data_IF_749693231942
#
_entry.id   IF_749693231942
#
_cell.length_a   1.000
_cell.length_b   1.000
_cell.length_c   1.000
_cell.angle_alpha   90.00
_cell.angle_beta   90.00
_cell.angle_gamma   90.00
#
_symmetry.space_group_name_H-M   'P 1'
#
loop_
_entity.id
_entity.type
_entity.pdbx_description
1 polymer ?
#
# COMPACT_ATOMS: atom_id res chain seq x y z
N UNK A 1 6.91 -7.78 6.18
CA UNK A 1 5.65 -6.89 6.47
C UNK A 1 5.86 -6.04 7.24
N UNK A 2 4.53 -5.36 7.37
CA UNK A 2 5.08 -4.02 8.06
C UNK A 2 3.50 -3.72 9.06
N UNK A 3 4.02 -3.39 10.01
CA UNK A 3 3.12 -3.04 11.71
C UNK A 3 2.77 -1.62 11.56
N UNK A 4 2.00 -0.89 12.46
CA UNK A 4 1.90 0.36 12.59
C UNK A 4 0.72 0.55 13.89
N UNK A 5 0.61 1.75 14.67
CA UNK A 5 -0.58 1.77 15.29
C UNK A 5 -0.05 2.99 16.46
N UNK A 6 -0.88 3.74 16.48
CA UNK A 6 -1.41 4.64 17.30
C UNK A 6 -2.55 4.62 18.76
N UNK A 7 -2.02 4.91 19.39
CA UNK A 7 -2.97 4.75 20.86
C UNK A 7 -2.75 6.26 21.50
N UNK A 8 -3.82 6.65 21.58
CA UNK A 8 -4.06 7.68 22.42
C UNK A 8 -5.25 7.65 23.72
N UNK A 9 -4.74 7.97 25.15
CA UNK A 9 -5.61 8.09 26.61
C UNK A 9 -6.77 8.95 26.34
N UNK A 10 -7.03 9.63 25.10
CA UNK A 10 -8.59 10.50 25.65
C UNK A 10 -8.47 10.88 23.37
N UNK A 11 -9.76 11.13 23.44
CA UNK A 11 -10.17 12.13 22.12
C UNK A 11 -9.21 13.10 21.54
N UNK A 12 -8.71 12.52 20.40
CA UNK A 12 -7.36 13.62 19.97
C UNK A 12 -8.63 14.36 18.83
N UNK A 13 -8.26 15.48 18.66
CA UNK A 13 -8.35 16.76 17.44
C UNK A 13 -8.01 16.00 16.17
N UNK A 14 -8.70 16.29 15.16
CA UNK A 14 -8.76 15.95 13.78
C UNK A 14 -8.01 15.59 13.38
N UNK A 15 -6.59 16.49 13.22
CA UNK A 15 -4.94 16.73 12.34
C UNK A 15 -4.25 15.10 13.53
N UNK A 16 -4.92 15.01 13.97
CA UNK A 16 -4.11 14.03 15.04
C UNK A 16 -4.37 12.48 15.26
N UNK A 17 -5.64 12.75 14.68
CA UNK A 17 -6.30 12.00 14.23
C UNK A 17 -5.26 10.74 13.43
N UNK A 18 -5.63 8.99 14.05
CA UNK A 18 -5.05 7.99 12.80
C UNK A 18 -6.14 7.88 11.50
N UNK A 19 -5.65 7.43 10.79
CA UNK A 19 -6.31 7.54 9.59
C UNK A 19 -6.27 6.07 8.64
N UNK A 20 -6.75 5.85 8.14
CA UNK A 20 -7.05 4.30 7.31
C UNK A 20 -7.68 4.30 5.98
N UNK A 21 -6.50 3.74 4.99
CA UNK A 21 -7.31 3.86 3.70
C UNK A 21 -6.12 4.81 3.07
N UNK A 22 -5.83 3.98 1.69
CA UNK A 22 -4.69 4.84 0.44
C UNK A 22 -3.48 4.06 0.60
N UNK A 23 -2.78 4.56 -0.29
CA UNK A 23 -1.37 3.55 -0.28
C UNK A 23 -0.53 3.22 0.84
N UNK A 24 -0.67 3.97 1.86
CA UNK A 24 0.39 4.42 3.08
C UNK A 24 -0.13 3.39 4.00
N UNK A 25 -1.48 2.85 4.19
CA UNK A 25 -2.24 2.05 5.29
C UNK A 25 -2.89 0.82 4.84
N UNK A 26 -4.18 1.21 3.89
CA UNK A 26 -5.15 0.05 3.04
C UNK A 26 -5.39 0.31 1.92
N UNK A 27 -4.37 -0.22 1.28
CA UNK A 27 -4.86 0.02 0.01
C UNK A 27 -5.93 -0.85 -0.57
N UNK A 28 -6.65 -0.14 -2.12
CA UNK A 28 -8.08 -0.63 -2.46
C UNK A 28 -8.92 0.08 -1.84
N UNK A 29 -8.76 1.13 -0.80
CA UNK A 29 -9.41 1.95 -0.50
C UNK A 29 -9.00 4.13 -0.62
N UNK A 30 -9.78 4.49 -0.77
CA UNK A 30 -9.39 5.98 -1.04
C UNK A 30 -8.72 6.62 0.43
N UNK A 31 -8.03 7.65 0.19
CA UNK A 31 -6.68 8.21 1.13
C UNK A 31 -7.99 8.62 2.79
N UNK A 32 -7.24 8.04 3.45
CA UNK A 32 -8.11 8.77 5.05
C UNK A 32 -10.00 8.49 4.76
N UNK A 33 -9.86 6.80 4.05
CA UNK A 33 -11.19 6.77 4.05
C UNK A 33 -12.09 6.80 5.41
N UNK A 34 -11.06 5.90 6.59
CA UNK A 34 -11.79 6.02 8.11
C UNK A 34 -10.76 6.69 8.89
N UNK A 35 -11.45 7.95 9.78
CA UNK A 35 -10.39 8.00 11.15
C UNK A 35 -10.64 7.61 12.69
N UNK A 36 -9.67 7.77 13.51
CA UNK A 36 -10.15 7.61 15.12
C UNK A 36 -9.18 7.67 16.01
N UNK A 37 -9.51 8.17 16.88
CA UNK A 37 -8.29 8.43 18.21
C UNK A 37 -7.29 7.60 18.50
N UNK A 38 -7.54 6.22 17.88
CA UNK A 38 -6.52 5.36 18.16
C UNK A 38 -6.75 4.18 16.47
N UNK A 39 -6.03 3.41 16.59
CA UNK A 39 -5.93 2.59 15.16
C UNK A 39 -4.94 1.65 15.49
N UNK A 40 -4.70 0.65 14.48
CA UNK A 40 -3.67 -0.28 13.88
C UNK A 40 -3.92 -0.54 12.50
N UNK A 41 -2.85 -1.05 12.10
CA UNK A 41 -2.53 -1.32 10.64
C UNK A 41 -1.73 -2.26 10.43
N UNK A 42 -1.79 -3.15 10.07
CA UNK A 42 -1.44 -4.49 9.74
C UNK A 42 -1.03 -4.42 7.71
N UNK A 43 0.44 -5.09 7.23
CA UNK A 43 0.59 -5.20 6.24
C UNK A 43 0.96 -6.35 5.40
N UNK A 44 0.85 -7.26 5.22
CA UNK A 44 1.90 -8.20 4.55
C UNK A 44 1.67 -8.24 2.98
N UNK A 45 3.23 -8.82 2.57
CA UNK A 45 3.28 -8.27 1.32
C UNK A 45 4.00 -9.59 0.58
N UNK A 46 3.80 -10.19 -0.13
CA UNK A 46 5.09 -11.28 -0.76
C UNK A 46 5.78 -10.65 -2.61
N UNK A 47 6.40 -10.87 -2.59
CA UNK A 47 7.36 -10.50 -3.69
C UNK A 47 8.31 -11.66 -4.48
N UNK A 48 7.30 -11.87 -5.05
CA UNK A 48 8.18 -12.61 -6.23
C UNK A 48 9.28 -12.18 -7.33
N UNK A 49 10.05 -12.84 -7.70
CA UNK A 49 10.69 -12.45 -8.96
C UNK A 49 9.73 -12.71 -10.11
N UNK A 50 10.23 -12.25 -11.14
CA UNK A 50 9.72 -12.72 -12.28
C UNK A 50 10.08 -13.93 -12.92
N UNK A 51 9.08 -14.88 -12.73
CA UNK A 51 9.46 -16.47 -12.98
C UNK A 51 10.08 -17.03 -14.41
N UNK A 52 10.12 -16.50 -15.25
CA UNK A 52 10.31 -16.58 -17.06
C UNK A 52 11.91 -15.69 -17.12
N UNK A 53 12.36 -16.90 -17.53
CA UNK A 53 13.82 -15.81 -18.11
C UNK A 53 13.74 -15.52 -19.87
N UNK A 54 13.31 -13.85 -20.04
CA UNK A 54 13.30 -13.58 -20.74
C UNK A 54 14.46 -12.57 -21.20
N UNK A 55 15.92 -12.82 -22.70
CA UNK A 55 16.37 -12.52 -22.77
C UNK A 55 16.37 -10.89 -23.35
N UNK A 56 17.24 -10.05 -21.97
CA UNK A 56 16.91 -8.41 -23.02
C UNK A 56 17.81 -8.78 -23.83
N UNK A 57 17.31 -7.79 -25.14
CA UNK A 57 18.12 -8.05 -26.30
C UNK A 57 19.55 -7.37 -26.38
N UNK A 58 19.83 -5.99 -24.80
CA UNK A 58 21.04 -5.08 -25.02
C UNK A 58 22.16 -5.71 -24.20
N UNK A 59 23.05 -6.15 -25.38
CA UNK A 59 24.50 -6.58 -23.72
C UNK A 59 24.95 -5.69 -23.30
N UNK A 60 25.00 -5.82 -21.76
CA UNK A 60 25.12 -5.12 -20.61
C UNK A 60 23.88 -4.87 -19.59
N UNK A 61 22.74 -4.92 -19.90
CA UNK A 61 21.71 -4.66 -19.20
C UNK A 61 21.12 -6.53 -18.62
N UNK A 62 20.64 -6.16 -16.91
CA UNK A 62 20.25 -7.39 -16.45
C UNK A 62 18.93 -7.85 -17.08
N UNK A 63 18.95 -9.34 -17.06
CA UNK A 63 17.64 -10.25 -17.53
C UNK A 63 16.54 -9.35 -16.57
N UNK A 64 15.29 -9.72 -17.89
CA UNK A 64 14.55 -9.17 -17.07
C UNK A 64 13.61 -9.56 -16.16
N UNK A 65 14.10 -11.18 -15.69
CA UNK A 65 13.59 -11.87 -14.51
C UNK A 65 14.36 -11.23 -13.09
N UNK A 66 15.47 -10.35 -13.03
CA UNK A 66 16.10 -9.53 -12.54
C UNK A 66 16.00 -8.10 -11.79
N UNK A 67 14.98 -7.47 -13.08
CA UNK A 67 14.40 -6.14 -13.62
C UNK A 67 13.24 -6.15 -12.81
N UNK A 68 12.22 -7.40 -12.88
CA UNK A 68 10.63 -7.15 -12.38
C UNK A 68 10.26 -7.78 -11.42
N UNK A 69 9.71 -7.78 -10.35
CA UNK A 69 9.37 -8.09 -9.01
C UNK A 69 7.66 -7.84 -9.14
N UNK A 70 7.03 -9.02 -8.95
CA UNK A 70 5.52 -9.60 -8.89
C UNK A 70 5.61 -9.31 -7.56
N UNK A 71 4.81 -8.59 -6.83
CA UNK A 71 4.02 -8.78 -5.60
C UNK A 71 2.27 -8.37 -5.68
N UNK A 72 1.95 -9.46 -4.55
CA UNK A 72 0.93 -9.85 -3.82
C UNK A 72 0.69 -9.42 -2.41
N UNK A 73 -0.33 -8.64 -1.93
CA UNK A 73 -0.52 -8.30 -0.40
C UNK A 73 -1.82 -8.35 0.27
N UNK A 74 -1.83 -8.17 1.25
CA UNK A 74 -3.24 -8.09 2.20
C UNK A 74 -2.68 -7.14 2.75
N UNK A 75 -3.47 -6.08 3.05
CA UNK A 75 -3.90 -5.08 4.38
C UNK A 75 -5.12 -4.79 4.69
N UNK A 76 -4.40 -5.00 6.42
CA UNK A 76 -6.20 -4.30 7.23
C UNK A 76 -5.47 -3.39 8.13
N UNK A 77 -6.69 -2.71 8.52
CA UNK A 77 -6.50 -1.08 9.23
C UNK A 77 -8.22 -1.28 10.01
N UNK A 78 -8.02 -1.00 11.18
CA UNK A 78 -8.97 -0.58 12.41
C UNK A 78 -8.51 0.42 12.80
N UNK A 79 -9.42 1.82 13.05
CA UNK A 79 -9.46 2.98 13.74
C UNK A 79 -10.76 2.69 14.79
N UNK A 80 -10.24 3.15 16.06
CA UNK A 80 -11.67 3.39 16.90
C UNK A 80 -11.55 4.75 17.93
N UNK A 81 -12.98 5.08 17.51
CA UNK A 81 -13.13 6.14 18.07
C UNK A 81 -13.32 6.01 19.52
N UNK A 82 -12.75 6.99 20.77
CA UNK A 82 -13.33 7.23 22.54
C UNK A 82 -14.13 8.31 22.58
N UNK A 83 -14.91 7.75 23.19
CA UNK A 83 -16.42 8.38 24.04
C UNK A 83 -17.54 8.71 22.69
N UNK A 84 -17.24 7.51 22.05
CA UNK A 84 -18.43 7.51 20.67
C UNK A 84 -20.15 8.28 21.38
N UNK A 85 -20.07 8.91 20.49
CA UNK A 85 -21.27 9.45 20.27
C UNK A 85 -22.52 8.37 19.30
N UNK A 86 -23.59 8.69 19.82
CA UNK A 86 -24.55 7.62 18.75
C UNK A 86 -24.58 8.24 17.37
N UNK A 87 -23.92 7.02 16.22
CA UNK A 87 -23.95 7.15 14.89
C UNK A 87 -22.15 7.01 14.42
N UNK A 88 -21.12 7.19 15.96
CA UNK A 88 -20.26 7.00 15.63
C UNK A 88 -19.56 5.41 15.75
N UNK A 89 -19.00 4.62 14.69
CA UNK A 89 -18.57 3.61 14.65
C UNK A 89 -16.88 3.32 14.51
N UNK A 90 -16.75 2.02 15.42
CA UNK A 90 -15.27 1.53 15.25
C UNK A 90 -15.22 0.92 13.87
N UNK A 91 -14.43 1.19 12.73
CA UNK A 91 -14.45 1.27 11.34
C UNK A 91 -13.04 0.17 11.16
N UNK A 92 -13.11 -0.81 10.12
CA UNK A 92 -12.22 -2.16 9.79
C UNK A 92 -12.29 -1.92 8.52
N UNK A 93 -10.98 -1.68 7.61
CA UNK A 93 -10.76 -1.84 6.28
C UNK A 93 -9.69 -3.19 6.08
N UNK A 94 -10.12 -3.88 4.95
CA UNK A 94 -9.52 -5.11 4.29
C UNK A 94 -9.23 -4.85 2.71
N UNK A 95 -8.21 -4.56 2.47
CA UNK A 95 -7.58 -4.03 1.04
C UNK A 95 -6.82 -5.85 0.66
N UNK A 96 -6.87 -6.44 -0.25
CA UNK A 96 -5.96 -7.15 -0.85
C UNK A 96 -5.86 -6.64 -2.39
N UNK A 97 -4.57 -7.24 -2.95
CA UNK A 97 -4.23 -6.68 -4.02
C UNK A 97 -2.89 -7.28 -5.10
N UNK A 98 -2.59 -7.33 -6.14
CA UNK A 98 -1.14 -7.27 -6.56
C UNK A 98 -0.80 -6.42 -7.81
N UNK A 99 0.34 -6.16 -8.09
CA UNK A 99 1.15 -5.61 -8.69
C UNK A 99 2.52 -6.09 -9.36
N UNK A 100 3.45 -4.97 -9.69
CA UNK A 100 4.35 -5.26 -10.30
C UNK A 100 5.77 -4.02 -10.04
N UNK A 101 7.45 -4.62 -9.46
CA UNK A 101 7.91 -3.43 -9.25
C UNK A 101 8.99 -3.74 -10.58
N UNK A 102 9.67 -2.51 -11.25
CA UNK A 102 10.32 -2.67 -12.31
C UNK A 102 11.45 -1.76 -11.45
N UNK A 103 12.79 -2.69 -11.23
CA UNK A 103 13.85 -1.69 -10.35
C UNK A 103 15.13 -1.75 -11.97
N UNK A 104 15.54 -0.74 -12.11
CA UNK A 104 16.51 -0.51 -13.05
C UNK A 104 18.04 0.04 -12.47
N UNK A 105 18.90 -1.36 -11.75
CA UNK A 105 19.85 -0.99 -11.37
C UNK A 105 21.04 0.26 -11.89
N UNK A 106 21.69 1.20 -11.82
CA UNK A 106 22.91 1.40 -11.82
C UNK A 106 24.23 0.41 -12.68
N UNK A 107 24.33 1.37 -14.17
CA UNK A 107 25.12 0.20 -14.42
C UNK A 107 26.89 0.97 -14.26
N UNK A 108 27.25 2.38 -13.90
CA UNK A 108 28.62 2.74 -13.94
C UNK A 108 27.95 3.76 -12.18
N UNK A 109 28.71 4.21 -11.78
CA UNK A 109 28.76 4.95 -10.52
C UNK A 109 28.24 6.38 -10.56
N UNK A 110 28.33 6.60 -11.97
CA UNK A 110 27.77 8.15 -12.52
C UNK A 110 26.18 8.10 -12.93
N UNK A 111 25.83 6.66 -13.15
CA UNK A 111 24.54 6.06 -13.47
C UNK A 111 23.00 6.45 -12.41
N UNK A 112 22.09 6.69 -12.86
CA UNK A 112 20.72 6.81 -11.86
C UNK A 112 20.37 5.28 -12.01
N UNK A 113 20.29 4.99 -10.42
CA UNK A 113 18.95 3.58 -10.25
C UNK A 113 17.56 4.40 -10.42
N UNK A 114 16.84 3.50 -11.18
CA UNK A 114 15.28 4.01 -11.30
C UNK A 114 14.53 2.83 -10.74
N UNK A 115 13.67 2.81 -9.85
CA UNK A 115 12.44 1.72 -9.74
C UNK A 115 11.07 2.55 -9.78
N UNK A 116 10.39 1.85 -10.34
CA UNK A 116 8.67 1.65 -10.87
C UNK A 116 8.14 0.55 -10.31
N UNK A 117 6.99 1.26 -9.56
CA UNK A 117 5.80 0.38 -8.84
C UNK A 117 4.34 0.50 -9.36
N UNK A 118 3.83 -0.20 -9.84
CA UNK A 118 2.45 -0.30 -10.20
C UNK A 118 1.41 -1.33 -9.40
N UNK A 119 0.66 -1.22 -8.52
CA UNK A 119 -0.29 -1.54 -8.10
C UNK A 119 -1.78 -1.47 -7.88
N UNK A 120 -2.51 -2.96 -8.14
CA UNK A 120 -3.93 -2.47 -8.12
C UNK A 120 -4.34 -2.96 -6.54
N UNK A 121 -4.92 -2.64 -5.77
CA UNK A 121 -5.74 -2.94 -4.82
C UNK A 121 -7.51 -3.07 -5.09
N UNK A 122 -7.64 -4.28 -4.30
CA UNK A 122 -9.55 -4.09 -4.20
C UNK A 122 -9.78 -3.93 -2.84
N UNK A 123 -10.92 -3.70 -2.31
CA UNK A 123 -11.53 -3.75 -0.75
C UNK A 123 -11.85 -4.76 -0.80
N UNK A 124 -11.36 -6.02 -0.14
CA UNK A 124 -12.06 -7.44 0.07
C UNK A 124 -13.07 -7.55 1.28
N UNK A 125 -13.10 -6.20 2.17
CA UNK A 125 -14.95 -6.39 3.46
C UNK A 125 -15.93 -5.54 2.76
N UNK A 126 -16.61 -6.49 2.19
CA UNK A 126 -18.28 -6.26 1.45
C UNK A 126 -19.33 -4.93 2.94
N UNK A 127 -18.67 -5.27 4.00
CA UNK A 127 -19.30 -4.28 4.79
C UNK A 127 -19.15 -2.93 5.02
N UNK A 128 -18.21 -2.63 4.67
CA UNK A 128 -17.67 -0.94 4.25
C UNK A 128 -17.52 -0.83 2.55
N UNK A 129 -18.23 -0.85 1.81
CA UNK A 129 -17.66 0.22 0.06
C UNK A 129 -17.21 1.11 0.69
N UNK A 130 -16.04 1.53 -0.40
CA UNK A 130 -15.51 2.55 -0.73
C UNK A 130 -16.34 3.82 -0.84
N UNK A 131 -15.91 5.18 -0.15
CA UNK A 131 -16.65 6.66 -0.06
C UNK A 131 -16.55 6.89 -1.41
N UNK A 132 -15.93 6.31 -2.51
CA UNK A 132 -16.01 6.72 -4.31
C UNK A 132 -16.30 5.80 -4.43
N UNK A 133 -17.21 4.67 -4.49
CA UNK A 133 -17.90 3.22 -4.77
C UNK A 133 -16.93 2.91 -5.86
N UNK A 134 -15.32 3.09 -6.02
CA UNK A 134 -14.31 2.24 -6.71
C UNK A 134 -14.45 0.81 -6.68
N UNK A 135 -14.57 0.31 -7.03
CA UNK A 135 -14.03 -1.48 -7.70
C UNK A 135 -12.40 -1.67 -6.80
N UNK A 136 -12.07 -0.30 -6.79
CA UNK A 136 -10.55 -0.33 -6.15
C UNK A 136 -9.61 0.53 -6.75
N UNK A 137 -8.28 0.55 -6.10
CA UNK A 137 -7.26 1.82 -6.57
C UNK A 137 -6.06 1.49 -7.19
N UNK A 138 -5.66 1.74 -8.65
CA UNK A 138 -4.48 1.38 -8.77
C UNK A 138 -3.54 2.73 -8.83
N UNK A 139 -2.21 2.40 -7.77
CA UNK A 139 -1.14 2.96 -7.41
C UNK A 139 -0.10 3.00 -8.38
N UNK A 140 0.60 4.25 -8.78
CA UNK A 140 1.88 4.32 -9.50
C UNK A 140 2.77 4.96 -8.33
N UNK A 141 4.06 4.45 -8.44
CA UNK A 141 4.53 5.42 -7.80
C UNK A 141 6.13 5.31 -8.78
N UNK A 142 6.92 5.86 -8.37
CA UNK A 142 8.97 6.41 -9.06
C UNK A 142 9.72 6.61 -7.82
N UNK A 143 10.76 6.05 -7.69
CA UNK A 143 11.83 6.82 -7.45
C UNK A 143 13.01 6.60 -7.92
N UNK A 144 13.99 7.43 -7.61
CA UNK A 144 14.88 8.37 -8.84
C UNK A 144 16.02 8.42 -7.24
N UNK A 145 17.35 7.36 -8.07
CA UNK A 145 18.13 7.52 -6.96
C UNK A 145 19.82 7.87 -7.40
N UNK A 146 20.35 8.77 -7.45
CA UNK A 146 21.69 9.08 -7.63
C UNK A 146 22.83 8.95 -7.03
#
# INVERSE_FOLDING_TARGET
>A
MKAGGQFASARVLSPDQTAIGGSGTVRGYPISENSGDHGYTFSLEYNMPWPWKLPVANKGWPSFDKMVTLLAFIDHGKVFVEDNEPGERHRALTGAGMGFKINIPKKDETSVSTSFSLTWGVPVMHKIPPSDSSFGTLLLSGLISF
#
